data_IF_561950109269
#
_entry.id   IF_561950109269
#
_cell.length_a   1.000
_cell.length_b   1.000
_cell.length_c   1.000
_cell.angle_alpha   90.00
_cell.angle_beta   90.00
_cell.angle_gamma   90.00
#
_symmetry.space_group_name_H-M   'P 1'
#
loop_
_entity.id
_entity.type
_entity.pdbx_description
1 polymer ?
#
# COMPACT_ATOMS: atom_id res chain seq x y z
N UNK A 1 -3.00 -38.73 -14.85
CA UNK A 1 -3.84 -37.49 -14.31
C UNK A 1 -2.69 -36.49 -14.25
N UNK A 2 -2.14 -36.06 -14.79
CA UNK A 2 -1.08 -34.58 -14.44
C UNK A 2 -1.60 -33.41 -13.82
N UNK A 3 -1.34 -32.88 -12.26
CA UNK A 3 -1.91 -31.87 -11.72
C UNK A 3 -1.27 -30.63 -12.62
N UNK A 4 -2.07 -29.92 -13.25
CA UNK A 4 -1.28 -28.35 -14.01
C UNK A 4 -1.50 -27.44 -12.27
N UNK A 5 0.08 -27.15 -12.16
CA UNK A 5 0.48 -26.33 -11.65
C UNK A 5 -0.50 -25.13 -11.84
N UNK A 6 -0.96 -25.01 -10.16
CA UNK A 6 -1.49 -23.65 -9.88
C UNK A 6 -1.05 -22.74 -10.28
N UNK A 7 -1.53 -21.64 -10.90
CA UNK A 7 -1.02 -20.88 -11.59
C UNK A 7 -0.13 -19.62 -10.08
N UNK A 8 1.43 -19.92 -10.20
CA UNK A 8 1.61 -19.37 -8.97
C UNK A 8 1.51 -17.69 -9.18
N UNK A 9 0.98 -17.20 -10.18
CA UNK A 9 0.97 -15.55 -10.33
C UNK A 9 -0.87 -15.46 -10.73
N UNK A 10 -1.64 -15.38 -9.52
CA UNK A 10 -3.04 -15.20 -10.03
C UNK A 10 -2.93 -13.41 -9.96
N UNK A 11 -4.17 -13.16 -10.23
CA UNK A 11 -4.52 -11.74 -10.45
C UNK A 11 -4.56 -11.28 -9.02
N UNK A 12 -4.89 -11.97 -7.44
CA UNK A 12 -4.39 -11.75 -6.69
C UNK A 12 -3.01 -11.37 -6.07
N UNK A 13 -2.68 -12.30 -6.63
CA UNK A 13 -0.67 -12.07 -6.51
C UNK A 13 -0.04 -11.01 -6.86
N UNK A 14 -0.62 -10.38 -8.16
CA UNK A 14 -0.36 -8.91 -8.92
C UNK A 14 -0.91 -8.03 -7.95
N UNK A 15 -2.28 -8.00 -7.47
CA UNK A 15 -2.60 -7.02 -6.90
C UNK A 15 -1.82 -6.78 -5.53
N UNK A 16 -1.19 -7.77 -4.76
CA UNK A 16 -0.56 -8.08 -3.57
C UNK A 16 0.63 -7.26 -3.81
N UNK A 17 1.31 -7.14 -4.96
CA UNK A 17 2.80 -7.23 -5.01
C UNK A 17 2.22 -5.57 -4.96
N UNK A 18 1.68 -5.07 -5.91
CA UNK A 18 1.13 -3.76 -6.57
C UNK A 18 1.17 -2.87 -5.14
N UNK A 19 0.36 -3.74 -3.92
CA UNK A 19 -0.05 -3.27 -2.57
C UNK A 19 1.01 -2.70 -1.92
N UNK A 20 2.15 -3.92 -1.89
CA UNK A 20 3.13 -3.81 -1.22
C UNK A 20 4.33 -3.06 -1.81
N UNK A 21 4.40 -2.93 -2.97
CA UNK A 21 5.28 -1.53 -4.17
C UNK A 21 4.61 -0.01 -3.71
N UNK A 22 3.51 0.25 -4.36
CA UNK A 22 3.01 1.59 -3.72
C UNK A 22 3.05 1.73 -1.90
N UNK A 23 3.27 0.75 -0.80
CA UNK A 23 3.13 0.61 0.75
C UNK A 23 4.47 1.71 0.59
N UNK A 24 5.81 1.12 0.31
CA UNK A 24 6.72 1.06 0.29
C UNK A 24 7.37 2.68 -0.31
N UNK A 25 6.57 2.54 -1.75
CA UNK A 25 6.82 4.13 -2.50
C UNK A 25 6.40 5.36 -1.07
N UNK A 26 5.40 5.11 -0.80
CA UNK A 26 4.62 5.78 0.18
C UNK A 26 5.24 6.19 1.36
N UNK A 27 5.76 4.91 2.46
CA UNK A 27 6.61 4.89 3.47
C UNK A 27 8.01 5.43 3.47
N UNK A 28 8.36 5.65 1.97
CA UNK A 28 9.93 6.43 1.81
C UNK A 28 9.55 7.99 1.64
N UNK A 29 8.30 8.19 1.20
CA UNK A 29 8.10 9.26 1.05
C UNK A 29 7.38 10.04 2.06
N UNK A 30 7.16 9.44 3.37
CA UNK A 30 6.76 10.24 4.59
C UNK A 30 8.57 10.24 4.99
N UNK A 31 9.38 9.70 5.35
CA UNK A 31 10.42 9.68 5.44
C UNK A 31 11.52 10.77 4.78
N UNK A 32 11.03 10.95 3.32
CA UNK A 32 12.30 11.81 2.65
C UNK A 32 11.29 13.43 2.28
N UNK A 33 11.36 14.48 2.92
CA UNK A 33 10.82 15.60 2.54
C UNK A 33 10.87 15.98 1.29
N UNK A 34 12.40 15.90 0.94
CA UNK A 34 12.87 16.51 -0.42
C UNK A 34 12.82 15.18 -1.63
N UNK A 35 12.09 15.98 -2.87
CA UNK A 35 11.60 15.03 -3.93
C UNK A 35 13.18 14.19 -4.37
N UNK A 36 13.87 15.31 -4.56
CA UNK A 36 14.93 14.68 -5.07
C UNK A 36 16.08 13.19 -4.85
N UNK A 37 16.06 13.50 -2.90
CA UNK A 37 16.07 12.61 -2.22
C UNK A 37 15.31 11.10 -2.53
N UNK A 38 13.55 11.25 -2.39
CA UNK A 38 12.87 10.43 -2.50
C UNK A 38 13.03 9.63 -3.53
N UNK A 39 13.13 10.54 -5.30
CA UNK A 39 12.92 9.83 -6.43
C UNK A 39 14.33 8.72 -6.47
N UNK A 40 15.98 9.26 -5.89
CA UNK A 40 16.68 8.24 -5.71
C UNK A 40 16.60 6.61 -5.27
N UNK A 41 15.46 7.37 -3.84
CA UNK A 41 15.28 6.01 -3.09
C UNK A 41 14.13 4.97 -3.72
N UNK A 42 13.02 5.85 -4.78
CA UNK A 42 12.01 5.02 -5.40
C UNK A 42 12.81 4.05 -6.57
N UNK A 43 13.51 4.43 -6.85
CA UNK A 43 14.40 3.71 -8.12
C UNK A 43 14.86 2.29 -7.27
N UNK A 44 15.89 2.70 -6.31
CA UNK A 44 16.17 1.93 -5.80
C UNK A 44 15.21 0.52 -4.99
N UNK A 45 13.67 1.17 -4.62
CA UNK A 45 13.08 0.59 -4.62
C UNK A 45 12.53 -0.44 -6.03
N UNK A 46 12.49 0.22 -6.98
CA UNK A 46 12.20 -0.12 -8.39
C UNK A 46 12.89 -0.91 -8.78
N UNK A 47 13.92 -1.14 -8.88
CA UNK A 47 15.18 -1.83 -8.63
C UNK A 47 15.23 -3.19 -8.03
N UNK A 48 14.63 -3.00 -6.76
CA UNK A 48 14.74 -4.58 -6.13
C UNK A 48 13.57 -5.52 -6.54
N UNK A 49 12.26 -4.53 -6.82
CA UNK A 49 10.78 -5.30 -7.17
C UNK A 49 11.52 -6.14 -8.55
N UNK A 50 12.17 -5.28 -9.61
CA UNK A 50 12.23 -5.75 -10.61
C UNK A 50 13.93 -6.82 -10.49
N UNK A 51 14.35 -6.94 -9.64
CA UNK A 51 15.86 -8.03 -9.68
C UNK A 51 14.53 -9.37 -8.99
N UNK A 52 13.35 -9.16 -8.54
CA UNK A 52 12.36 -10.57 -8.12
C UNK A 52 11.51 -10.72 -8.65
N UNK A 53 11.37 -9.75 -10.03
CA UNK A 53 10.20 -10.54 -11.16
C UNK A 53 9.72 -12.12 -11.37
N UNK A 54 10.92 -12.21 -11.86
CA UNK A 54 10.71 -13.70 -12.73
C UNK A 54 10.97 -15.09 -11.79
N UNK A 55 11.03 -14.76 -10.59
CA UNK A 55 10.68 -15.79 -9.11
C UNK A 55 10.40 -16.75 -9.35
N UNK A 56 9.88 -18.03 -10.18
CA UNK A 56 8.98 -19.07 -10.41
C UNK A 56 8.56 -20.05 -9.18
N UNK A 57 9.86 -20.26 -8.35
CA UNK A 57 9.31 -21.18 -7.01
C UNK A 57 8.35 -20.26 -6.25
N UNK A 58 7.35 -20.80 -5.52
CA UNK A 58 6.49 -20.06 -4.82
C UNK A 58 6.96 -20.68 -3.55
N UNK A 59 8.08 -21.46 -3.04
CA UNK A 59 8.46 -21.21 -1.53
C UNK A 59 9.34 -20.13 -1.33
N UNK A 60 10.00 -19.85 -2.52
CA UNK A 60 11.19 -18.80 -2.57
C UNK A 60 10.54 -17.66 -2.66
N UNK A 61 9.34 -17.36 -3.35
CA UNK A 61 8.78 -15.98 -3.23
C UNK A 61 7.69 -15.42 -2.19
N UNK A 62 7.46 -16.74 -1.35
CA UNK A 62 6.77 -16.62 -0.16
C UNK A 62 8.01 -16.29 1.03
N UNK A 63 9.02 -16.40 0.59
CA UNK A 63 10.28 -15.96 1.55
C UNK A 63 10.70 -14.83 1.18
N UNK A 64 10.58 -14.02 0.17
CA UNK A 64 11.01 -12.84 -0.15
C UNK A 64 10.05 -11.70 0.52
N UNK A 65 8.74 -11.96 0.47
CA UNK A 65 7.37 -11.49 0.77
C UNK A 65 7.58 -11.33 1.98
N UNK A 66 7.82 -12.06 2.38
CA UNK A 66 7.63 -12.36 4.16
C UNK A 66 8.62 -11.13 4.43
N UNK A 67 9.69 -11.64 4.18
CA UNK A 67 11.11 -10.58 3.91
C UNK A 67 10.79 -9.09 4.33
N UNK A 68 10.36 -8.69 2.94
CA UNK A 68 9.75 -7.68 2.28
C UNK A 68 8.67 -6.73 3.66
N UNK A 69 7.65 -7.66 3.72
CA UNK A 69 6.43 -7.19 4.98
C UNK A 69 7.32 -6.50 6.29
N UNK A 70 8.49 -7.87 6.32
CA UNK A 70 8.90 -7.18 8.00
C UNK A 70 10.10 -6.17 7.84
N UNK A 71 10.55 -6.15 6.97
CA UNK A 71 11.19 -4.69 6.20
C UNK A 71 10.69 -3.57 6.44
N UNK A 72 9.29 -3.28 5.85
CA UNK A 72 8.62 -2.27 5.60
C UNK A 72 8.02 -2.18 7.37
N UNK A 73 7.59 -3.34 7.90
CA UNK A 73 7.36 -2.69 9.15
C UNK A 73 8.25 -2.52 10.50
N UNK A 74 9.39 -2.63 10.22
CA UNK A 74 10.51 -2.13 10.59
C UNK A 74 10.83 -0.60 10.52
N UNK A 75 10.61 -0.36 9.42
CA UNK A 75 10.79 0.63 8.95
C UNK A 75 10.08 2.17 8.39
N UNK A 76 8.56 1.59 9.45
CA UNK A 76 7.26 2.34 9.07
C UNK A 76 7.34 3.79 9.74
N UNK A 77 7.28 4.59 9.17
CA UNK A 77 7.14 5.81 9.64
C UNK A 77 5.92 6.20 11.02
N UNK A 78 6.70 6.40 11.89
CA UNK A 78 5.66 6.95 13.30
C UNK A 78 4.39 7.51 13.13
N UNK A 79 4.79 8.72 11.75
CA UNK A 79 3.54 9.56 12.02
C UNK A 79 3.44 9.63 10.47
N UNK A 80 2.90 8.90 9.57
CA UNK A 80 3.06 9.00 7.96
C UNK A 80 2.18 9.98 7.51
N UNK A 81 2.11 10.66 6.41
CA UNK A 81 0.92 11.77 5.86
C UNK A 81 -0.12 11.59 5.21
N UNK A 82 -1.05 11.93 5.78
CA UNK A 82 -2.42 11.84 5.30
C UNK A 82 -3.05 12.84 4.83
N UNK A 83 -3.64 12.91 3.60
CA UNK A 83 -4.32 14.19 3.46
C UNK A 83 -4.95 15.01 4.23
N UNK A 84 -5.19 15.85 4.26
CA UNK A 84 -5.86 16.62 5.19
C UNK A 84 -7.75 15.89 5.23
N UNK A 85 -8.35 15.39 3.85
CA UNK A 85 -10.06 15.33 3.95
C UNK A 85 -10.09 13.77 4.10
N UNK A 86 -9.04 13.11 3.84
CA UNK A 86 -9.26 11.76 4.46
C UNK A 86 -9.44 11.25 6.16
N UNK A 87 -9.74 10.36 6.08
CA UNK A 87 -9.61 9.29 7.17
C UNK A 87 -8.23 9.42 8.04
N UNK A 88 -8.34 9.97 9.24
CA UNK A 88 -7.34 10.35 10.06
C UNK A 88 -6.50 11.74 10.09
N UNK A 89 -7.33 12.53 8.98
CA UNK A 89 -6.45 13.63 8.51
C UNK A 89 -6.81 15.29 9.19
N UNK A 90 -6.05 16.29 9.37
CA UNK A 90 -6.75 17.33 9.76
C UNK A 90 -7.99 17.97 9.75
N UNK A 91 -8.37 17.78 8.56
CA UNK A 91 -9.84 18.27 7.92
C UNK A 91 -11.16 16.98 7.99
N UNK A 92 -10.44 15.89 8.45
CA UNK A 92 -11.69 14.66 8.21
C UNK A 92 -12.67 15.35 9.11
N UNK A 93 -14.32 14.72 8.70
CA UNK A 93 -15.23 15.37 9.20
C UNK A 93 -15.59 16.53 9.93
N UNK A 94 -14.59 17.76 9.07
CA UNK A 94 -14.80 19.06 10.10
C UNK A 94 -16.64 19.70 9.81
N UNK A 95 -17.00 19.17 8.59
CA UNK A 95 -18.38 20.01 8.20
C UNK A 95 -18.92 18.65 7.24
N UNK A 96 -19.08 18.19 8.55
CA UNK A 96 -20.18 16.77 8.00
C UNK A 96 -21.49 17.73 7.86
N UNK A 97 -22.29 17.47 6.37
CA UNK A 97 -23.17 18.09 5.81
C UNK A 97 -24.25 17.28 6.79
N UNK A 98 -25.45 17.98 7.83
CA UNK A 98 -26.45 17.49 8.88
C UNK A 98 -27.08 16.12 7.32
N UNK A 99 -27.35 15.08 8.48
CA UNK A 99 -28.54 14.24 7.76
C UNK A 99 -29.54 14.99 7.16
N UNK A 100 -30.33 15.43 6.31
CA UNK A 100 -31.24 15.85 5.62
C UNK A 100 -32.68 14.79 6.37
N UNK A 101 -33.81 15.69 7.16
CA UNK A 101 -34.64 14.89 7.47
C UNK A 101 -36.08 14.59 6.54
N UNK A 102 -36.31 13.29 6.84
CA UNK A 102 -37.38 13.31 5.56
C UNK A 102 -38.88 14.06 5.64
N UNK A 103 -39.39 14.65 5.03
CA UNK A 103 -40.49 15.33 5.98
C UNK A 103 -41.44 14.71 6.62
N UNK A 104 -41.61 13.53 6.52
CA UNK A 104 -42.79 12.65 7.55
C UNK A 104 -41.78 13.06 9.39
N UNK A 105 -40.36 12.88 9.20
CA UNK A 105 -39.64 12.77 10.14
C UNK A 105 -39.38 14.47 10.75
N UNK A 106 -39.47 15.56 10.10
CA UNK A 106 -39.35 16.77 10.41
C UNK A 106 -40.69 17.29 10.99
N UNK A 107 -41.84 16.75 11.03
CA UNK A 107 -43.19 16.89 11.60
C UNK A 107 -43.85 16.60 12.74
N UNK A 108 -42.74 15.42 13.59
CA UNK A 108 -43.21 14.89 14.54
C UNK A 108 -41.94 14.63 15.50
#
# INVERSE_FOLDING_TARGET
MSATPATAFSHAHKAYVKSLYRRYLANELDWYIRRDAWRQRAMEIRAEFERNRNVSDPRALAIILEKAEENLRKNQHPDPYHPPMFPDGTKWERNIPPRMFTEEEAHH
#
